data_IF_557761820229
#
_entry.id   IF_557761820229
#
_cell.length_a   1.000
_cell.length_b   1.000
_cell.length_c   1.000
_cell.angle_alpha   90.00
_cell.angle_beta   90.00
_cell.angle_gamma   90.00
#
_symmetry.space_group_name_H-M   'P 1'
#
loop_
_entity.id
_entity.type
_entity.pdbx_description
1 polymer ?
#
# COMPACT_ATOMS: atom_id res chain seq x y z
N UNK A 1 -22.00 19.88 0.99
CA UNK A 1 -21.34 19.48 1.67
C UNK A 1 -22.44 18.29 2.27
N UNK A 2 -21.86 17.09 1.28
CA UNK A 2 -22.59 15.97 1.95
C UNK A 2 -22.19 15.42 3.64
N UNK A 3 -22.34 15.33 4.74
CA UNK A 3 -21.48 14.52 5.57
C UNK A 3 -21.45 13.17 5.48
N UNK A 4 -20.19 12.96 5.60
CA UNK A 4 -19.46 11.33 5.31
C UNK A 4 -20.98 10.42 5.69
N UNK A 5 -21.42 9.43 5.56
CA UNK A 5 -22.57 8.56 5.93
C UNK A 5 -21.97 8.10 7.57
N UNK A 6 -23.10 8.68 8.29
CA UNK A 6 -22.68 8.07 9.43
C UNK A 6 -22.53 6.23 9.68
N UNK A 7 -21.34 5.87 10.13
CA UNK A 7 -21.19 4.51 10.36
C UNK A 7 -22.44 3.86 10.69
N UNK A 8 -23.06 3.20 9.79
CA UNK A 8 -23.67 1.84 10.36
C UNK A 8 -23.40 1.22 11.50
N UNK A 9 -24.37 1.87 12.48
CA UNK A 9 -24.23 1.27 13.81
C UNK A 9 -24.79 -0.15 13.83
N UNK A 10 -23.56 -0.85 14.54
CA UNK A 10 -24.12 -2.24 14.89
C UNK A 10 -22.85 -3.24 13.59
N UNK A 11 -22.45 -2.72 12.63
CA UNK A 11 -21.93 -3.87 11.57
C UNK A 11 -20.51 -4.12 12.36
N UNK A 12 -20.24 -5.81 13.11
CA UNK A 12 -19.00 -5.68 13.11
C UNK A 12 -18.05 -5.86 12.43
N UNK A 13 -17.18 -5.90 12.30
CA UNK A 13 -15.92 -6.22 11.11
C UNK A 13 -15.87 -7.52 11.30
N UNK A 14 -15.82 -8.49 10.35
CA UNK A 14 -15.97 -9.98 10.26
C UNK A 14 -14.38 -10.00 10.13
N UNK A 15 -13.62 -10.75 10.81
CA UNK A 15 -12.21 -11.48 11.56
C UNK A 15 -12.06 -12.90 10.99
N UNK A 16 -13.42 -13.59 11.34
CA UNK A 16 -12.91 -15.66 10.56
C UNK A 16 -13.56 -15.66 9.55
N UNK A 17 -12.97 -15.43 8.73
CA UNK A 17 -13.36 -15.60 7.05
C UNK A 17 -12.69 -16.61 7.08
N UNK A 18 -13.46 -18.15 6.55
CA UNK A 18 -12.64 -18.99 6.16
C UNK A 18 -12.30 -19.07 4.39
N UNK A 19 -11.05 -19.78 4.23
CA UNK A 19 -10.74 -19.52 2.83
C UNK A 19 -11.91 -20.16 1.54
N UNK A 20 -12.47 -21.16 1.72
CA UNK A 20 -13.43 -21.39 1.26
C UNK A 20 -14.39 -20.23 0.79
N UNK A 21 -14.87 -19.14 1.98
CA UNK A 21 -15.35 -18.41 1.63
C UNK A 21 -15.16 -17.35 1.08
N UNK A 22 -14.12 -16.78 1.13
CA UNK A 22 -13.24 -15.91 0.43
C UNK A 22 -13.15 -16.31 -1.47
N UNK A 23 -12.50 -17.73 -1.31
CA UNK A 23 -12.86 -18.10 -2.75
C UNK A 23 -14.19 -18.02 -3.49
N UNK A 24 -15.36 -18.69 -2.70
CA UNK A 24 -16.53 -18.44 -3.57
C UNK A 24 -16.76 -16.83 -3.43
N UNK A 25 -16.60 -15.81 -2.66
CA UNK A 25 -16.37 -14.34 -3.22
C UNK A 25 -15.55 -14.15 -4.86
N UNK A 26 -14.31 -15.02 -4.36
CA UNK A 26 -13.36 -14.30 -5.70
C UNK A 26 -13.79 -14.45 -6.80
N UNK A 27 -14.53 -15.99 -6.55
CA UNK A 27 -15.06 -16.35 -8.34
C UNK A 27 -16.39 -15.88 -8.57
N UNK A 28 -16.96 -14.85 -7.77
CA UNK A 28 -18.78 -14.46 -7.88
C UNK A 28 -17.72 -13.52 -9.41
N UNK A 29 -18.92 -13.44 -10.84
CA UNK A 29 -19.28 -13.78 -11.62
C UNK A 29 -18.68 -11.46 -11.37
N UNK A 30 -17.60 -11.09 -12.69
CA UNK A 30 -17.23 -9.46 -11.98
C UNK A 30 -18.43 -9.02 -11.85
N UNK A 31 -19.22 -8.81 -13.04
CA UNK A 31 -20.14 -7.79 -12.82
C UNK A 31 -21.19 -7.83 -11.07
N UNK A 32 -21.48 -8.97 -10.85
CA UNK A 32 -22.06 -8.97 -9.44
C UNK A 32 -21.02 -8.80 -8.16
N UNK A 33 -19.71 -9.31 -8.64
CA UNK A 33 -18.40 -8.67 -7.82
C UNK A 33 -18.13 -7.19 -7.21
N UNK A 34 -18.14 -6.45 -8.57
CA UNK A 34 -18.01 -5.13 -8.33
C UNK A 34 -19.48 -4.69 -7.99
N UNK A 35 -20.71 -4.65 -8.10
CA UNK A 35 -21.80 -4.76 -7.68
C UNK A 35 -22.01 -4.47 -6.23
N UNK A 36 -21.67 -5.31 -5.82
CA UNK A 36 -21.54 -6.18 -4.26
C UNK A 36 -20.67 -5.12 -3.35
N UNK A 37 -19.14 -5.40 -4.09
CA UNK A 37 -18.38 -4.15 -3.24
C UNK A 37 -18.02 -2.95 -3.57
N UNK A 38 -18.98 -2.32 -4.52
CA UNK A 38 -19.49 -0.83 -4.36
C UNK A 38 -20.77 -0.47 -3.24
N UNK A 39 -21.60 -1.24 -3.36
CA UNK A 39 -22.38 -1.51 -2.44
C UNK A 39 -21.89 -1.53 -0.52
N UNK A 40 -20.85 -2.20 -0.59
CA UNK A 40 -19.99 -1.96 0.55
C UNK A 40 -19.44 -0.89 0.49
N UNK A 41 -18.97 -0.57 -0.54
CA UNK A 41 -17.71 0.53 -0.29
C UNK A 41 -18.92 1.79 -0.22
N UNK A 42 -19.89 1.91 -0.49
CA UNK A 42 -20.80 3.00 -0.36
C UNK A 42 -21.42 2.82 1.90
N UNK A 43 -21.07 1.98 1.91
CA UNK A 43 -21.58 1.77 3.25
C UNK A 43 -20.38 2.50 4.73
N UNK A 44 -19.06 2.90 3.87
CA UNK A 44 -18.13 2.74 5.07
C UNK A 44 -17.66 3.91 4.74
N UNK A 45 -17.79 4.85 3.15
CA UNK A 45 -16.89 5.56 2.57
C UNK A 45 -17.89 6.57 1.29
N UNK A 46 -17.83 7.68 1.13
CA UNK A 46 -18.34 8.52 0.11
C UNK A 46 -17.35 8.46 -0.97
N UNK A 47 -18.67 7.98 -2.14
CA UNK A 47 -18.07 7.03 -3.33
C UNK A 47 -17.17 8.10 -4.59
N UNK A 48 -17.37 8.91 -4.01
CA UNK A 48 -16.71 10.20 -5.20
C UNK A 48 -15.46 10.49 -4.39
N UNK A 49 -14.68 9.89 -3.64
CA UNK A 49 -13.54 10.65 -2.61
C UNK A 49 -12.58 9.37 -2.64
N UNK A 50 -11.41 9.86 -3.21
CA UNK A 50 -10.29 9.33 -3.04
C UNK A 50 -9.01 9.99 -2.19
N UNK A 51 -8.50 9.11 -1.35
CA UNK A 51 -7.21 9.42 -0.84
C UNK A 51 -5.68 9.57 -1.89
N UNK A 52 -5.44 10.62 -1.54
CA UNK A 52 -4.02 10.93 -2.46
C UNK A 52 -3.36 11.08 -1.62
N UNK A 53 -1.95 9.63 -2.00
CA UNK A 53 -0.70 9.44 -1.47
C UNK A 53 0.44 10.05 -2.34
N UNK A 54 1.65 10.28 -1.84
CA UNK A 54 2.58 10.67 -2.40
C UNK A 54 4.17 9.64 -1.86
N UNK A 55 4.67 8.94 -2.38
CA UNK A 55 5.66 7.78 -1.49
C UNK A 55 7.01 8.55 -2.54
N UNK A 56 8.13 8.74 -1.08
CA UNK A 56 9.60 9.34 -1.56
C UNK A 56 10.58 7.84 -1.13
N UNK A 57 11.28 7.40 -2.16
CA UNK A 57 12.23 7.08 -1.70
C UNK A 57 13.61 7.60 -0.54
N UNK A 58 13.33 7.32 0.50
CA UNK A 58 14.33 8.11 1.47
C UNK A 58 15.83 7.79 1.38
N UNK A 59 16.01 6.47 1.25
CA UNK A 59 17.58 5.55 0.96
C UNK A 59 17.20 4.64 -0.01
N UNK A 60 17.46 4.79 -1.45
CA UNK A 60 17.23 3.56 -2.29
C UNK A 60 18.20 2.72 -2.65
N UNK A 61 18.33 1.66 -2.97
CA UNK A 61 19.29 0.73 -3.31
C UNK A 61 20.28 -0.16 -2.32
N UNK A 62 20.69 -1.49 -2.88
CA UNK A 62 21.63 -2.15 -1.68
C UNK A 62 20.59 -2.53 -0.60
N UNK A 63 19.19 -3.04 -0.57
CA UNK A 63 18.56 -3.74 0.71
C UNK A 63 19.30 -4.89 0.12
N UNK A 64 19.70 -5.70 1.38
CA UNK A 64 20.02 -6.91 1.85
C UNK A 64 19.08 -8.32 1.43
N UNK A 65 18.42 -8.07 1.14
CA UNK A 65 17.16 -8.95 0.64
C UNK A 65 16.66 -9.34 -0.69
N UNK A 66 16.50 -11.03 -0.81
CA UNK A 66 16.46 -11.17 -2.19
C UNK A 66 14.82 -11.14 -2.77
N UNK A 67 14.12 -10.75 -2.78
CA UNK A 67 12.53 -10.31 -2.66
C UNK A 67 12.65 -10.59 -4.21
N UNK A 68 12.16 -10.85 -5.10
CA UNK A 68 12.41 -11.49 -7.02
C UNK A 68 11.96 -10.42 -7.39
N UNK A 69 10.70 -9.60 -7.17
CA UNK A 69 10.34 -8.68 -7.96
C UNK A 69 11.17 -7.40 -7.57
N UNK A 70 12.29 -7.05 -6.90
CA UNK A 70 12.37 -5.57 -5.96
C UNK A 70 13.25 -5.14 -6.88
N UNK A 71 13.60 -4.09 -7.69
CA UNK A 71 14.72 -3.30 -8.21
C UNK A 71 15.77 -2.67 -7.15
N UNK A 72 15.62 -2.70 -5.86
CA UNK A 72 16.28 -2.13 -4.67
C UNK A 72 17.22 -3.26 -4.08
N UNK A 73 17.01 -4.63 -4.18
CA UNK A 73 17.91 -6.01 -4.13
C UNK A 73 19.15 -5.91 -4.45
N UNK A 74 20.08 -5.81 -3.24
CA UNK A 74 21.21 -6.23 -3.48
C UNK A 74 21.91 -7.34 -4.27
N UNK A 75 21.18 -8.75 -4.76
CA UNK A 75 21.62 -9.13 -5.20
C UNK A 75 20.94 -9.19 -6.51
N UNK A 76 20.49 -8.48 -7.20
CA UNK A 76 19.86 -8.26 -8.39
C UNK A 76 20.95 -7.15 -9.25
N UNK A 77 20.87 -7.70 -10.33
CA UNK A 77 21.71 -6.18 -11.24
C UNK A 77 20.33 -5.44 -12.05
N UNK A 78 20.14 -4.05 -11.67
CA UNK A 78 18.63 -3.85 -11.67
C UNK A 78 19.16 -1.94 -12.28
N UNK A 79 20.43 -2.10 -12.59
CA UNK A 79 20.90 -0.72 -12.71
C UNK A 79 20.35 0.80 -11.35
N UNK A 80 19.88 0.44 -10.37
CA UNK A 80 19.44 0.99 -9.95
C UNK A 80 21.11 1.21 -8.65
N UNK A 81 21.16 2.94 -8.83
CA UNK A 81 22.16 3.70 -8.03
C UNK A 81 21.91 3.52 -6.64
N UNK A 82 22.56 3.09 -5.62
CA UNK A 82 22.94 3.13 -4.48
C UNK A 82 22.73 4.54 -3.72
N UNK A 83 22.28 4.74 -2.97
CA UNK A 83 22.11 6.17 -2.36
C UNK A 83 22.03 6.25 -0.86
N UNK A 84 22.95 6.81 -0.07
CA UNK A 84 22.66 7.37 1.41
C UNK A 84 21.21 7.78 1.32
N UNK A 85 21.26 7.91 2.77
CA UNK A 85 19.81 8.61 3.49
C UNK A 85 19.84 9.86 3.38
N UNK A 86 18.47 10.78 2.69
CA UNK A 86 18.85 12.24 2.38
C UNK A 86 18.23 12.52 3.24
N UNK A 87 19.11 13.91 3.16
CA UNK A 87 18.53 15.02 4.12
C UNK A 87 17.40 14.99 5.39
N UNK A 88 17.19 14.97 6.20
CA UNK A 88 15.50 15.48 6.72
C UNK A 88 14.86 16.46 6.08
N UNK A 89 16.22 17.77 6.14
CA UNK A 89 15.24 18.89 5.32
C UNK A 89 14.53 18.93 4.08
N UNK A 90 15.24 18.47 3.02
CA UNK A 90 15.06 17.69 1.68
C UNK A 90 13.88 17.10 1.97
N UNK A 91 13.60 16.42 2.99
CA UNK A 91 12.90 15.01 2.87
C UNK A 91 11.38 16.01 3.20
N UNK A 92 11.62 16.91 4.29
CA UNK A 92 10.46 17.45 4.48
C UNK A 92 9.98 18.97 3.62
N UNK A 93 10.52 19.63 2.78
CA UNK A 93 10.49 20.07 1.93
C UNK A 93 9.66 19.81 0.14
N UNK A 94 10.06 18.16 0.16
CA UNK A 94 9.14 17.56 -0.64
C UNK A 94 7.82 17.01 -0.19
N UNK A 95 7.93 16.90 0.97
CA UNK A 95 6.49 16.55 1.85
C UNK A 95 5.59 17.42 1.41
N UNK A 96 6.43 18.94 1.96
CA UNK A 96 5.45 20.73 1.93
C UNK A 96 4.66 21.29 0.09
N UNK A 97 6.14 20.34 -0.33
CA UNK A 97 5.33 20.58 -1.92
C UNK A 97 3.99 19.39 -2.31
N UNK A 98 4.16 18.57 -1.56
CA UNK A 98 3.29 17.65 -2.06
C UNK A 98 2.23 18.38 -0.87
N UNK A 99 1.80 18.58 0.29
CA UNK A 99 0.89 19.47 0.88
C UNK A 99 0.08 19.99 0.37
N UNK A 100 1.10 21.05 -0.53
CA UNK A 100 0.39 22.06 -1.18
C UNK A 100 -0.29 21.99 -2.10
N UNK A 101 0.12 20.70 -2.91
CA UNK A 101 -1.17 20.02 -3.99
C UNK A 101 -2.42 19.54 -3.51
N UNK A 102 -2.41 19.48 -2.16
CA UNK A 102 -3.27 18.50 -1.47
C UNK A 102 -3.07 17.38 -1.09
N UNK A 103 -2.05 16.70 -1.42
CA UNK A 103 -1.84 14.87 -0.71
C UNK A 103 -2.08 15.29 0.54
N UNK A 104 -2.93 14.50 1.03
CA UNK A 104 -2.90 13.98 2.14
C UNK A 104 -2.09 12.93 3.27
N UNK A 105 -1.81 11.91 2.28
CA UNK A 105 -0.88 11.21 2.87
C UNK A 105 0.82 11.22 2.44
N UNK A 106 1.98 11.44 3.20
CA UNK A 106 3.13 11.13 2.75
C UNK A 106 3.60 10.04 3.45
N UNK A 107 4.53 9.19 2.01
CA UNK A 107 5.12 7.50 2.47
C UNK A 107 6.68 7.89 2.42
N UNK A 108 7.32 7.58 3.54
CA UNK A 108 8.86 7.28 3.26
C UNK A 108 9.08 5.60 2.96
N UNK A 109 10.10 5.81 1.85
CA UNK A 109 10.52 3.97 1.89
C UNK A 109 12.19 4.05 1.92
N UNK A 110 12.66 3.18 2.58
CA UNK A 110 14.18 3.28 2.71
C UNK A 110 14.62 1.66 2.60
N UNK A 111 15.24 1.39 1.72
CA UNK A 111 16.05 0.12 1.04
C UNK A 111 16.69 -0.59 2.25
N UNK A 112 16.52 -1.22 3.73
CA UNK A 112 16.23 -2.11 4.58
C UNK A 112 15.86 -3.24 4.86
N UNK A 113 16.94 -4.47 5.34
CA UNK A 113 15.98 -5.15 5.67
C UNK A 113 14.94 -4.82 7.25
N UNK A 114 15.82 -4.60 8.51
CA UNK A 114 15.29 -3.39 9.59
C UNK A 114 15.95 -2.72 9.54
N UNK A 115 15.21 -1.36 9.91
CA UNK A 115 15.30 -0.06 10.36
C UNK A 115 16.67 -0.37 11.20
N UNK A 116 17.96 0.52 10.77
CA UNK A 116 19.18 0.76 11.66
C UNK A 116 18.82 1.19 12.92
N UNK A 117 20.12 1.51 13.89
CA UNK A 117 20.09 1.80 14.89
C UNK A 117 20.61 3.24 14.71
N UNK A 118 21.00 4.50 15.43
CA UNK A 118 21.37 5.24 15.86
C UNK A 118 21.32 7.10 14.81
N UNK A 119 22.40 7.25 14.71
CA UNK A 119 22.19 8.77 13.53
C UNK A 119 21.05 8.30 12.35
N UNK A 120 21.54 7.16 11.40
CA UNK A 120 20.15 6.98 10.83
C UNK A 120 18.93 7.03 10.98
N UNK A 121 18.59 6.04 12.36
CA UNK A 121 17.12 6.52 12.76
C UNK A 121 16.76 7.95 13.48
N UNK A 122 17.84 8.57 13.75
CA UNK A 122 17.65 10.00 14.51
C UNK A 122 16.48 10.52 13.47
N UNK A 123 18.00 10.52 11.99
CA UNK A 123 16.96 11.37 10.83
C UNK A 123 15.72 10.98 10.61
N UNK A 124 15.45 9.42 10.49
CA UNK A 124 13.88 9.67 10.35
C UNK A 124 13.10 10.14 10.99
N UNK A 125 13.51 9.69 12.55
CA UNK A 125 12.37 10.32 13.38
C UNK A 125 12.28 11.61 13.52
N UNK A 126 13.40 12.69 12.90
CA UNK A 126 13.31 13.72 12.39
C UNK A 126 12.62 14.20 11.21
N UNK A 127 12.46 13.48 10.42
CA UNK A 127 11.37 13.68 8.97
C UNK A 127 10.32 12.67 9.20
N UNK A 128 10.05 12.07 10.24
CA UNK A 128 8.68 11.59 10.46
C UNK A 128 8.01 12.91 10.99
N UNK A 129 8.59 13.42 12.19
CA UNK A 129 7.80 14.43 13.10
C UNK A 129 7.91 15.98 12.25
N UNK A 130 9.07 16.20 11.31
CA UNK A 130 8.79 17.20 10.31
C UNK A 130 7.72 17.18 9.01
N UNK A 131 7.16 15.67 8.76
CA UNK A 131 6.67 15.91 8.09
C UNK A 131 4.73 15.91 8.53
N UNK A 132 4.88 15.31 10.10
CA UNK A 132 3.86 15.05 10.81
C UNK A 132 3.31 16.65 11.15
N UNK A 133 4.24 17.67 11.48
CA UNK A 133 4.02 19.09 11.62
C UNK A 133 3.52 19.60 10.38
N UNK A 134 3.48 19.27 9.25
CA UNK A 134 2.81 19.76 7.64
C UNK A 134 1.50 19.30 8.31
N UNK A 135 0.68 18.93 9.25
CA UNK A 135 -0.79 18.06 8.93
C UNK A 135 -0.97 16.55 7.98
N UNK A 136 0.08 16.22 8.00
CA UNK A 136 -0.29 15.13 6.68
C UNK A 136 -0.07 13.76 7.63
N UNK A 137 -0.82 12.84 7.29
CA UNK A 137 -0.77 11.05 7.48
C UNK A 137 0.70 11.10 6.99
N UNK A 138 1.33 10.38 8.01
CA UNK A 138 2.89 10.00 7.73
C UNK A 138 3.20 8.25 7.77
N UNK A 139 3.48 7.73 6.56
CA UNK A 139 3.57 6.62 6.23
C UNK A 139 4.85 5.87 6.25
N UNK A 140 5.50 4.91 7.05
CA UNK A 140 6.98 4.85 7.08
C UNK A 140 7.29 3.25 6.34
N UNK A 141 8.44 2.75 5.50
CA UNK A 141 8.60 1.46 5.40
C UNK A 141 10.17 1.59 5.34
N UNK A 142 10.68 0.85 6.34
CA UNK A 142 12.01 0.82 7.05
C UNK A 142 12.30 -0.87 7.14
N UNK A 143 11.85 -1.68 6.69
CA UNK A 143 12.40 -3.02 6.95
C UNK A 143 11.34 -3.65 8.25
N UNK A 144 11.97 -4.47 8.92
CA UNK A 144 11.44 -4.69 10.14
C UNK A 144 11.62 -4.10 11.27
N UNK A 145 11.14 -3.55 12.31
CA UNK A 145 10.96 -2.75 13.15
C UNK A 145 11.43 -3.87 15.03
N UNK A 146 12.13 -3.17 15.57
CA UNK A 146 12.06 -3.37 16.93
C UNK A 146 10.64 -2.80 17.38
N UNK A 147 10.64 -2.81 19.16
CA UNK A 147 9.62 -2.71 19.79
C UNK A 147 9.50 -1.39 19.86
N UNK A 148 10.93 -1.35 20.34
CA UNK A 148 11.38 0.47 21.08
C UNK A 148 11.32 1.35 19.63
N UNK A 149 11.63 1.14 18.70
CA UNK A 149 11.63 1.30 17.12
C UNK A 149 10.48 1.96 16.64
N UNK A 150 9.58 0.82 16.97
CA UNK A 150 8.29 1.51 16.59
C UNK A 150 7.63 2.52 17.88
N UNK A 151 7.73 2.53 19.04
CA UNK A 151 7.40 3.35 19.99
C UNK A 151 8.01 4.63 19.91
N UNK A 152 9.44 4.72 19.47
CA UNK A 152 9.87 5.97 18.92
C UNK A 152 9.34 6.90 17.99
N UNK A 153 9.03 5.64 16.83
CA UNK A 153 8.23 6.66 15.61
C UNK A 153 6.71 7.05 15.97
N UNK A 154 6.21 6.02 16.98
CA UNK A 154 4.82 6.94 17.72
C UNK A 154 4.74 8.23 17.72
N UNK A 155 5.97 7.96 18.34
CA UNK A 155 6.11 9.11 19.42
C UNK A 155 6.53 10.67 18.58
N UNK A 156 7.17 10.33 17.36
CA UNK A 156 7.31 11.00 16.58
C UNK A 156 6.10 11.89 15.47
N UNK A 157 5.19 11.12 15.95
CA UNK A 157 4.17 11.54 14.90
C UNK A 157 3.65 10.22 13.99
N UNK A 158 4.11 9.11 13.98
CA UNK A 158 3.93 8.31 12.73
C UNK A 158 2.19 8.05 12.78
N UNK A 159 2.04 7.87 11.81
CA UNK A 159 0.14 7.45 11.53
C UNK A 159 0.02 5.94 11.26
N UNK A 160 1.10 5.56 9.96
CA UNK A 160 0.85 4.09 9.66
C UNK A 160 2.39 3.60 8.96
N UNK A 161 2.18 2.34 9.14
CA UNK A 161 3.94 1.75 8.80
C UNK A 161 3.28 0.67 8.08
N UNK A 162 3.97 0.96 6.65
CA UNK A 162 3.84 -0.06 5.57
C UNK A 162 4.83 -1.27 5.79
N UNK A 163 4.31 -2.49 6.11
CA UNK A 163 5.07 -3.97 5.67
C UNK A 163 3.84 -5.05 5.33
N UNK A 164 4.04 -4.93 3.59
CA UNK A 164 3.46 -6.07 3.16
C UNK A 164 3.43 -7.12 3.43
N UNK A 165 2.47 -8.49 2.90
CA UNK A 165 2.69 -9.68 3.15
C UNK A 165 3.09 -10.41 1.53
N UNK A 166 2.80 -9.59 0.86
CA UNK A 166 3.45 -9.53 -0.72
C UNK A 166 2.44 -10.36 -1.20
N UNK A 167 2.66 -12.04 -0.99
CA UNK A 167 1.80 -12.63 -1.47
C UNK A 167 0.83 -13.81 -0.29
N UNK A 168 0.59 -15.12 -0.69
CA UNK A 168 0.06 -15.72 0.23
C UNK A 168 0.95 -16.65 1.04
N UNK A 169 1.13 -17.03 2.21
CA UNK A 169 1.78 -18.03 2.93
C UNK A 169 2.34 -18.85 2.01
N UNK A 170 1.59 -19.53 1.52
CA UNK A 170 2.29 -21.04 0.47
C UNK A 170 2.98 -20.47 -0.50
N UNK A 171 3.02 -19.30 -1.60
CA UNK A 171 4.15 -18.55 -2.64
C UNK A 171 4.74 -17.48 -2.49
N UNK A 172 5.32 -17.19 -0.95
CA UNK A 172 5.94 -16.21 -0.22
C UNK A 172 7.45 -17.01 0.04
N UNK A 173 7.95 -18.03 0.11
CA UNK A 173 8.99 -19.15 -0.06
C UNK A 173 9.46 -18.74 -2.06
N UNK A 174 8.70 -18.65 -2.57
CA UNK A 174 8.99 -19.13 -3.67
C UNK A 174 9.84 -17.26 -4.43
N UNK A 175 9.44 -16.44 -3.65
CA UNK A 175 9.82 -14.98 -3.91
C UNK A 175 10.44 -14.33 -3.27
N UNK A 176 10.67 -14.74 -2.09
CA UNK A 176 11.75 -14.19 -0.99
C UNK A 176 11.95 -15.23 -0.01
N UNK A 177 13.08 -15.62 0.08
CA UNK A 177 14.16 -16.20 0.98
C UNK A 177 14.69 -16.26 2.03
N UNK A 178 15.21 -14.82 2.12
CA UNK A 178 16.37 -14.19 3.14
C UNK A 178 15.48 -13.77 4.28
N UNK A 179 13.84 -13.68 4.00
CA UNK A 179 13.39 -13.26 5.56
C UNK A 179 11.64 -14.07 5.54
N UNK A 180 11.43 -14.70 6.94
CA UNK A 180 10.31 -15.61 6.88
C UNK A 180 9.10 -14.91 6.65
N UNK A 181 7.44 -15.83 6.17
CA UNK A 181 6.75 -15.12 6.09
C UNK A 181 5.66 -14.76 7.50
N UNK A 182 6.42 -15.39 8.81
CA UNK A 182 6.29 -14.67 9.95
C UNK A 182 7.24 -13.99 10.36
N UNK A 183 8.22 -13.13 10.18
CA UNK A 183 8.90 -12.42 10.52
C UNK A 183 7.97 -11.11 10.33
N UNK A 184 7.62 -10.63 9.15
CA UNK A 184 6.17 -10.25 8.50
C UNK A 184 5.10 -9.69 9.45
N UNK A 185 4.53 -11.03 9.67
CA UNK A 185 3.23 -10.91 10.32
C UNK A 185 3.79 -10.31 12.09
N UNK A 186 5.18 -10.65 12.71
CA UNK A 186 5.60 -9.94 13.45
C UNK A 186 6.33 -8.71 13.55
N UNK A 187 6.59 -8.12 12.46
CA UNK A 187 6.70 -6.75 12.72
C UNK A 187 5.32 -6.01 12.37
N UNK A 188 4.26 -6.32 12.11
CA UNK A 188 2.89 -6.15 11.61
C UNK A 188 2.22 -5.84 13.37
N UNK A 189 2.68 -7.06 13.85
CA UNK A 189 2.30 -7.22 15.53
C UNK A 189 2.78 -6.21 16.70
N UNK A 190 4.28 -6.13 16.44
CA UNK A 190 5.00 -4.88 16.85
C UNK A 190 4.57 -3.64 16.77
N UNK A 191 4.20 -3.80 15.31
CA UNK A 191 3.94 -1.97 15.10
C UNK A 191 2.74 -1.66 15.87
N UNK A 192 1.56 -2.64 15.56
CA UNK A 192 0.18 -2.36 16.36
C UNK A 192 0.25 -2.41 17.82
N UNK A 193 0.97 -2.80 18.61
CA UNK A 193 1.05 -2.88 20.05
C UNK A 193 1.86 -1.38 20.60
N UNK A 194 2.56 -0.74 19.06
CA UNK A 194 2.81 0.53 19.14
C UNK A 194 2.41 1.40 19.17
N UNK A 195 0.69 1.16 18.58
CA UNK A 195 -0.40 1.57 18.63
C UNK A 195 -0.54 2.47 16.99
N UNK A 196 0.46 2.49 16.08
CA UNK A 196 0.66 2.76 14.91
C UNK A 196 -0.47 2.10 14.34
N UNK A 197 -0.66 2.65 13.10
CA UNK A 197 -2.33 1.95 12.10
C UNK A 197 -1.22 0.99 10.93
N UNK A 198 -1.71 -0.12 10.69
CA UNK A 198 -1.05 -0.88 9.00
C UNK A 198 -1.67 -0.88 7.76
N UNK A 199 -0.52 -0.60 8.01
CA UNK A 199 -0.39 -0.26 5.55
C UNK A 199 0.08 -1.77 5.20
N UNK A 200 -0.83 -3.11 4.76
CA UNK A 200 -0.38 -4.15 4.24
C UNK A 200 -1.55 -4.89 3.51
N UNK A 201 -0.60 -5.20 2.30
CA UNK A 201 -1.44 -5.69 1.48
C UNK A 201 -0.26 -7.01 0.71
N UNK A 202 -0.04 -6.83 -0.85
CA UNK A 202 1.07 -7.42 -2.02
C UNK A 202 0.78 -7.11 -2.69
N UNK A 203 1.40 -8.07 -3.80
CA UNK A 203 1.44 -8.11 -5.20
C UNK A 203 0.79 -8.97 -6.09
N UNK A 204 0.31 -8.72 -7.25
CA UNK A 204 -0.27 -9.66 -8.09
C UNK A 204 0.64 -9.63 -9.51
N UNK A 205 0.43 -10.56 -10.11
CA UNK A 205 1.46 -11.45 -10.86
C UNK A 205 2.77 -11.44 -11.40
N UNK A 206 3.17 -12.20 -10.26
CA UNK A 206 4.36 -12.59 -10.01
C UNK A 206 4.42 -14.29 -10.43
N UNK A 207 3.43 -14.62 -10.89
CA UNK A 207 3.51 -16.25 -11.07
C UNK A 207 2.78 -17.21 -10.20
N UNK A 208 1.89 -16.18 -9.48
CA UNK A 208 1.12 -16.92 -8.34
C UNK A 208 -0.20 -17.01 -8.77
N UNK A 209 -0.50 -18.31 -8.28
CA UNK A 209 -1.77 -19.09 -8.64
C UNK A 209 -3.53 -18.21 -8.28
N UNK A 210 -4.25 -18.64 -9.12
CA UNK A 210 -6.22 -17.92 -8.21
C UNK A 210 -5.87 -18.38 -6.73
N UNK A 211 -5.20 -19.26 -6.07
CA UNK A 211 -5.52 -20.10 -4.64
C UNK A 211 -4.65 -19.17 -4.08
N UNK A 212 -3.13 -18.36 -4.38
CA UNK A 212 -2.54 -17.82 -3.56
C UNK A 212 -2.99 -16.36 -3.30
N UNK A 213 -3.86 -15.84 -4.65
CA UNK A 213 -4.54 -14.75 -4.74
C UNK A 213 -5.63 -14.31 -3.59
N UNK A 214 -6.21 -15.51 -3.20
CA UNK A 214 -7.34 -15.90 -2.23
C UNK A 214 -6.79 -15.79 -1.10
N UNK A 215 -5.47 -17.14 -1.14
CA UNK A 215 -4.50 -16.99 0.09
C UNK A 215 -4.49 -15.73 0.57
N UNK A 216 -3.63 -14.57 0.19
CA UNK A 216 -3.48 -13.14 0.36
C UNK A 216 -4.23 -12.79 1.03
N UNK A 217 -5.79 -12.54 0.75
CA UNK A 217 -6.91 -11.59 0.83
C UNK A 217 -7.54 -12.31 2.17
N UNK A 218 -7.68 -13.73 2.22
CA UNK A 218 -7.77 -14.42 3.14
C UNK A 218 -7.24 -13.90 4.35
N UNK A 219 -5.28 -14.12 4.58
CA UNK A 219 -5.04 -13.74 5.26
C UNK A 219 -4.77 -12.10 6.22
N UNK A 220 -4.91 -10.91 5.13
CA UNK A 220 -5.06 -9.88 5.05
C UNK A 220 -6.63 -10.25 5.95
N UNK A 221 -7.51 -10.54 5.58
CA UNK A 221 -9.15 -10.28 6.51
C UNK A 221 -9.03 -11.08 7.70
N UNK A 222 -8.12 -11.91 8.32
CA UNK A 222 -7.99 -12.43 9.11
C UNK A 222 -7.07 -11.37 10.35
N UNK A 223 -6.66 -10.87 10.46
CA UNK A 223 -5.72 -9.70 10.84
C UNK A 223 -6.51 -9.17 12.29
N UNK A 224 -6.78 -8.57 13.23
CA UNK A 224 -7.62 -8.50 14.07
C UNK A 224 -6.68 -7.06 14.67
N UNK A 225 -6.91 -5.80 14.21
CA UNK A 225 -8.03 -5.08 13.56
C UNK A 225 -7.40 -5.42 11.81
N UNK A 226 -8.37 -5.06 10.88
CA UNK A 226 -7.61 -5.32 9.66
C UNK A 226 -6.77 -4.28 9.49
N UNK A 227 -5.81 -4.56 8.26
CA UNK A 227 -5.03 -3.21 8.01
C UNK A 227 -6.05 -1.75 7.52
N UNK A 228 -5.81 -1.12 7.89
CA UNK A 228 -6.24 0.56 8.16
C UNK A 228 -6.39 0.95 6.66
N UNK A 229 -5.05 0.25 5.64
CA UNK A 229 -4.62 0.43 4.57
C UNK A 229 -4.05 -0.86 3.86
N UNK A 230 -4.72 -0.89 2.60
CA UNK A 230 -4.60 -2.85 2.01
C UNK A 230 -3.71 -2.04 0.15
N UNK A 231 -2.97 -1.89 0.41
CA UNK A 231 -2.34 -1.62 -1.21
C UNK A 231 -2.56 -2.54 -1.94
N UNK A 232 -3.18 -3.04 -2.94
CA UNK A 232 -3.07 -4.11 -3.90
C UNK A 232 -1.84 -3.31 -4.96
N UNK A 233 -1.08 -4.00 -5.34
CA UNK A 233 -0.33 -3.70 -6.40
C UNK A 233 -0.26 -4.51 -7.21
N UNK A 234 0.18 -4.34 -8.72
CA UNK A 234 0.63 -5.21 -10.10
C UNK A 234 1.99 -5.01 -9.89
N UNK A 235 2.39 -6.54 -10.88
CA UNK A 235 3.72 -6.70 -10.82
C UNK A 235 4.42 -5.83 -11.71
N UNK A 236 5.82 -4.84 -11.14
CA UNK A 236 6.09 -4.27 -12.76
C UNK A 236 7.31 -4.37 -12.82
N UNK A 237 7.15 -4.99 -14.45
CA UNK A 237 8.61 -6.03 -14.36
C UNK A 237 9.63 -5.02 -14.59
N UNK A 238 10.96 -5.13 -14.03
CA UNK A 238 12.16 -4.42 -13.94
C UNK A 238 13.64 -5.87 -14.58
N UNK A 239 14.38 -5.01 -15.05
CA UNK A 239 14.66 -5.32 -16.20
C UNK A 239 16.40 -5.82 -14.90
N UNK A 240 16.58 -7.08 -14.90
CA UNK A 240 17.66 -7.87 -14.03
C UNK A 240 16.90 -8.23 -12.67
N UNK A 241 15.81 -8.50 -12.55
CA UNK A 241 15.38 -9.03 -11.39
C UNK A 241 14.68 -10.17 -12.11
N UNK A 242 14.49 -11.23 -11.10
CA UNK A 242 13.96 -12.58 -12.03
C UNK A 242 12.89 -12.43 -12.50
N UNK A 243 11.90 -11.77 -12.11
CA UNK A 243 10.49 -11.47 -12.45
C UNK A 243 10.38 -10.94 -13.79
N UNK A 244 11.17 -10.52 -14.21
CA UNK A 244 11.25 -9.55 -15.24
C UNK A 244 10.71 -9.96 -16.55
N UNK A 245 10.85 -11.38 -16.92
CA UNK A 245 10.16 -11.62 -17.73
C UNK A 245 8.73 -12.59 -17.73
N UNK A 246 8.12 -12.44 -17.17
CA UNK A 246 6.64 -12.48 -16.60
C UNK A 246 5.72 -12.25 -17.69
N UNK A 247 4.69 -12.74 -18.13
CA UNK A 247 3.49 -12.38 -18.60
C UNK A 247 2.79 -11.13 -18.11
N UNK A 248 2.64 -10.53 -18.28
CA UNK A 248 1.68 -9.14 -17.82
C UNK A 248 -0.35 -9.96 -17.16
N UNK A 249 -0.05 -9.93 -15.86
CA UNK A 249 -1.28 -9.64 -15.23
C UNK A 249 -2.38 -9.47 -16.39
N UNK A 250 -3.47 -10.39 -16.28
CA UNK A 250 -4.89 -9.75 -16.64
C UNK A 250 -5.43 -8.45 -15.76
N UNK A 251 -6.03 -7.22 -16.28
CA UNK A 251 -6.08 -5.75 -15.61
C UNK A 251 -7.37 -6.97 -14.48
N UNK A 252 -8.27 -7.69 -15.17
CA UNK A 252 -9.74 -7.73 -14.59
C UNK A 252 -9.44 -8.82 -13.47
N UNK A 253 -7.99 -9.58 -12.80
CA UNK A 253 -7.66 -9.89 -12.01
C UNK A 253 -7.10 -8.72 -10.73
N UNK A 254 -6.86 -7.52 -11.26
CA UNK A 254 -6.77 -6.50 -10.63
C UNK A 254 -7.87 -6.10 -9.80
N UNK A 255 -8.97 -5.84 -10.90
CA UNK A 255 -10.55 -5.53 -10.61
C UNK A 255 -10.92 -6.53 -9.69
N UNK A 256 -11.14 -7.79 -9.47
CA UNK A 256 -11.23 -8.82 -9.19
C UNK A 256 -10.55 -8.98 -7.58
N UNK A 257 -9.10 -8.15 -7.28
CA UNK A 257 -8.63 -8.18 -6.23
C UNK A 257 -9.05 -7.39 -5.47
N UNK A 258 -9.22 -6.36 -6.16
CA UNK A 258 -9.59 -5.19 -5.22
C UNK A 258 -11.12 -5.20 -4.85
N UNK A 259 -12.12 -5.53 -5.28
CA UNK A 259 -13.66 -5.71 -4.91
C UNK A 259 -13.62 -6.70 -4.19
N UNK A 260 -12.79 -8.08 -4.27
CA UNK A 260 -12.56 -9.02 -3.30
C UNK A 260 -12.64 -8.66 -1.44
N UNK A 261 -11.20 -7.48 -1.70
CA UNK A 261 -10.27 -7.00 -0.73
C UNK A 261 -11.27 -5.68 -0.44
N UNK A 262 -12.11 -5.10 -0.76
CA UNK A 262 -13.20 -4.44 0.00
C UNK A 262 -14.57 -5.19 0.52
N UNK A 263 -14.56 -6.11 0.03
CA UNK A 263 -16.46 -6.93 0.19
C UNK A 263 -15.38 -7.65 1.72
N UNK A 264 -14.06 -8.00 1.96
CA UNK A 264 -13.60 -8.36 2.94
C UNK A 264 -13.38 -7.24 4.53
N UNK A 265 -12.36 -6.40 3.80
CA UNK A 265 -12.22 -5.81 4.92
C UNK A 265 -12.53 -3.92 4.45
N UNK A 266 -13.93 -3.75 4.83
CA UNK A 266 -15.05 -2.63 4.00
C UNK A 266 -14.54 -1.86 4.87
N UNK A 267 -13.94 -1.47 6.08
CA UNK A 267 -13.44 0.06 6.74
C UNK A 267 -11.78 0.31 6.27
N UNK A 268 -11.10 -0.73 5.57
CA UNK A 268 -10.04 -0.04 5.20
C UNK A 268 -9.87 0.43 3.98
N UNK A 269 -9.22 1.38 3.83
CA UNK A 269 -8.29 2.12 2.76
C UNK A 269 -8.26 1.19 1.05
N UNK A 270 -8.64 0.46 0.30
CA UNK A 270 -8.14 -0.28 -0.39
C UNK A 270 -7.36 0.57 -1.70
N UNK A 271 -6.10 0.45 -1.82
CA UNK A 271 -5.42 1.50 -2.63
C UNK A 271 -4.94 0.52 -3.68
N UNK A 272 -5.26 1.34 -5.46
CA UNK A 272 -4.51 0.85 -5.63
C UNK A 272 -3.32 1.47 -6.26
N UNK A 273 -2.37 0.64 -6.24
CA UNK A 273 -0.77 1.13 -5.97
C UNK A 273 -0.16 1.22 -7.37
N UNK A 274 1.26 0.42 -6.77
CA UNK A 274 2.66 -0.06 -7.92
C UNK A 274 1.64 -0.69 -9.41
N UNK A 275 2.16 -0.69 -10.43
CA UNK A 275 1.94 -0.66 -11.46
C UNK A 275 0.78 0.00 -12.11
N UNK A 276 -0.15 0.50 -11.96
CA UNK A 276 -1.35 1.43 -12.67
C UNK A 276 -0.62 1.85 -14.01
N UNK A 277 0.29 2.35 -14.05
CA UNK A 277 0.84 2.60 -15.42
C UNK A 277 0.70 1.86 -16.51
N UNK A 278 0.76 0.69 -16.30
CA UNK A 278 0.55 -0.55 -17.08
C UNK A 278 -0.90 -1.29 -17.46
N UNK A 279 -2.12 -0.11 -16.51
CA UNK A 279 -3.18 -0.34 -17.00
C UNK A 279 -4.19 0.70 -17.88
N UNK A 280 -4.93 0.15 -18.68
CA UNK A 280 -6.08 1.07 -19.30
C UNK A 280 -6.25 1.92 -18.31
N UNK A 281 -7.14 3.19 -18.67
CA UNK A 281 -7.78 4.04 -18.39
C UNK A 281 -9.02 3.43 -17.73
N UNK A 282 -10.10 2.81 -18.82
CA UNK A 282 -11.01 1.87 -18.20
C UNK A 282 -10.66 0.97 -16.86
N UNK A 283 -9.20 0.24 -17.22
CA UNK A 283 -9.47 -0.69 -16.31
C UNK A 283 -9.03 0.03 -14.74
N UNK A 284 -8.67 0.76 -14.60
CA UNK A 284 -8.14 2.03 -13.56
C UNK A 284 -9.34 2.77 -12.62
N UNK A 285 -10.60 2.54 -13.96
CA UNK A 285 -11.95 3.16 -13.55
C UNK A 285 -12.57 1.85 -13.24
N UNK A 286 -12.78 0.54 -13.39
CA UNK A 286 -13.30 -0.72 -13.17
C UNK A 286 -12.49 -0.51 -11.63
N UNK A 287 -11.11 -0.04 -11.72
CA UNK A 287 -10.50 -0.21 -10.14
C UNK A 287 -11.31 0.27 -8.73
N UNK A 288 -11.72 1.62 -9.44
CA UNK A 288 -12.33 2.73 -8.43
C UNK A 288 -13.82 2.14 -7.94
N UNK A 289 -15.27 1.81 -9.44
CA UNK A 289 -15.73 1.24 -9.11
C UNK A 289 -15.85 -0.59 -8.02
N UNK A 290 -15.13 -1.20 -8.12
CA UNK A 290 -14.30 -2.27 -7.50
C UNK A 290 -14.14 -2.42 -6.25
N UNK A 291 -14.46 -0.35 -5.87
CA UNK A 291 -13.90 0.35 -4.22
C UNK A 291 -12.25 0.56 -3.65
N UNK A 292 -11.53 0.64 -5.00
CA UNK A 292 -10.46 1.38 -4.07
C UNK A 292 -11.22 2.84 -4.04
N UNK A 293 -10.04 3.02 -3.08
CA UNK A 293 -10.22 4.99 -2.68
C UNK A 293 -9.04 5.45 -2.34
N UNK A 294 -8.02 4.83 -2.60
CA UNK A 294 -6.73 5.56 -2.49
C UNK A 294 -5.74 5.39 -3.78
N UNK A 295 -4.95 5.86 -4.07
CA UNK A 295 -3.14 5.95 -4.96
C UNK A 295 -2.71 6.46 -4.30
N UNK A 296 -1.02 6.12 -5.35
CA UNK A 296 -0.23 7.14 -5.19
C UNK A 296 -0.30 8.13 -6.22
N UNK A 297 0.19 9.54 -6.24
CA UNK A 297 0.36 10.01 -7.14
C UNK A 297 1.83 10.73 -6.95
N UNK A 298 2.21 11.54 -7.94
CA UNK A 298 3.44 11.60 -8.24
C UNK A 298 4.09 11.14 -9.37
N UNK A 299 5.33 11.43 -9.71
CA UNK A 299 6.02 10.75 -11.29
C UNK A 299 6.64 9.58 -10.90
N UNK A 300 6.74 9.18 -9.46
CA UNK A 300 7.88 8.01 -8.81
C UNK A 300 7.40 7.51 -7.68
N UNK A 301 6.85 6.35 -7.94
CA UNK A 301 7.21 4.87 -6.78
C UNK A 301 8.48 4.32 -6.44
N UNK A 302 8.56 4.89 -5.45
CA UNK A 302 10.48 4.32 -4.81
C UNK A 302 11.27 4.60 -6.52
N UNK A 303 11.49 3.83 -7.17
CA UNK A 303 12.29 3.30 -8.43
C UNK A 303 11.49 3.36 -9.35
N UNK A 304 10.01 3.03 -9.33
CA UNK A 304 9.13 2.77 -10.57
C UNK A 304 8.93 4.40 -11.09
N UNK A 305 8.14 4.11 -12.52
CA UNK A 305 7.45 5.11 -12.82
C UNK A 305 6.24 5.37 -12.22
N UNK A 306 5.81 6.50 -12.53
CA UNK A 306 3.94 6.06 -11.92
C UNK A 306 3.55 7.09 -12.97
N UNK A 307 1.73 7.14 -13.11
CA UNK A 307 1.32 8.43 -13.96
C UNK A 307 1.41 10.04 -13.77
N UNK A 308 1.44 10.78 -14.94
CA UNK A 308 2.31 12.08 -14.69
C UNK A 308 1.06 11.83 -13.35
N UNK A 309 1.22 13.71 -12.83
CA UNK A 309 -0.01 13.93 -12.04
C UNK A 309 -1.23 14.67 -12.80
N UNK A 310 -1.12 15.24 -13.98
CA UNK A 310 -1.96 15.32 -15.10
C UNK A 310 -3.02 14.90 -15.87
N UNK A 311 -2.09 13.43 -15.51
CA UNK A 311 -3.16 12.31 -16.40
C UNK A 311 -4.47 12.07 -14.90
N UNK A 312 -3.99 11.92 -13.89
CA UNK A 312 -4.69 11.47 -12.26
C UNK A 312 -5.68 12.51 -12.40
N UNK A 313 -5.37 14.13 -12.57
CA UNK A 313 -6.37 15.05 -11.92
C UNK A 313 -7.29 14.99 -13.69
N UNK A 314 -6.97 15.10 -14.68
CA UNK A 314 -8.36 14.97 -15.59
C UNK A 314 -8.91 13.26 -16.00
N UNK A 315 -8.51 12.17 -15.28
CA UNK A 315 -9.32 11.04 -14.74
C UNK A 315 -10.25 11.78 -14.00
N UNK A 316 -9.55 12.44 -12.40
CA UNK A 316 -10.89 12.47 -11.50
C UNK A 316 -11.80 13.16 -11.86
N UNK A 317 -11.18 14.57 -12.91
CA UNK A 317 -12.48 15.80 -13.44
C UNK A 317 -13.32 14.97 -14.04
N UNK A 318 -12.82 13.65 -15.07
CA UNK A 318 -13.99 13.24 -15.77
C UNK A 318 -14.79 11.94 -15.47
N UNK A 319 -14.28 11.28 -13.92
CA UNK A 319 -15.27 10.76 -13.36
C UNK A 319 -15.59 11.10 -12.09
N UNK A 320 -15.67 12.54 -12.03
CA UNK A 320 -16.40 13.32 -10.81
C UNK A 320 -15.52 12.85 -9.70
N UNK A 321 -14.24 12.40 -9.71
CA UNK A 321 -14.07 12.18 -8.28
C UNK A 321 -13.17 13.38 -7.80
N UNK A 322 -12.85 13.15 -6.05
CA UNK A 322 -12.28 14.40 -5.74
C UNK A 322 -11.44 13.76 -4.41
N UNK A 323 -9.99 15.04 -4.22
CA UNK A 323 -9.05 14.11 -3.68
C UNK A 323 -9.97 14.29 -1.79
N UNK A 324 -9.63 13.26 -1.24
CA UNK A 324 -9.80 13.87 0.38
C UNK A 324 -9.23 15.07 0.91
N UNK A 325 -10.13 15.85 1.41
CA UNK A 325 -9.13 16.74 2.22
C UNK A 325 -8.48 16.42 3.20
N UNK A 326 -7.48 17.18 3.93
CA UNK A 326 -6.65 16.77 4.88
C UNK A 326 -7.06 17.26 6.27
N UNK A 327 -7.89 16.85 6.99
CA UNK A 327 -8.13 17.15 8.69
C UNK A 327 -7.36 17.70 9.29
N UNK A 328 -7.07 18.89 9.21
CA UNK A 328 -6.05 19.58 10.01
C UNK A 328 -6.56 18.58 11.60
N UNK A 329 -5.58 17.79 12.52
CA UNK A 329 -6.19 17.42 13.60
C UNK A 329 -6.08 18.65 14.43
#
# INVERSE_FOLDING_TARGET
MSPAPARAEGSELRHDWKRPEVAAIYRTPLPELVFRAQSVHRQFYSPDRIQTCQLLSIKTGGCPEDCAYCSQSAHYETGITRQKLLDPRHVIGVAREAAERGVTRFCMGAAWRQAPEGKEFESVLEMVSGVAALGMEVCCTLGMLTEEQAVKLKEAGLTAYNHNLDTSPEFYGSIITTRTYEDRLKTLATVRKAGVTVCCGGILGMGERESDRIGLLHQLATLKPHPESVPINMLVRVEGTPLAKLPPLDPLEMVRAIATARILMPASRVRLAAGRKSLSREAVTLCFLAGANSIFVGEKLLTTPNPVPDEDERLFQELGLKPVESHAV
#
